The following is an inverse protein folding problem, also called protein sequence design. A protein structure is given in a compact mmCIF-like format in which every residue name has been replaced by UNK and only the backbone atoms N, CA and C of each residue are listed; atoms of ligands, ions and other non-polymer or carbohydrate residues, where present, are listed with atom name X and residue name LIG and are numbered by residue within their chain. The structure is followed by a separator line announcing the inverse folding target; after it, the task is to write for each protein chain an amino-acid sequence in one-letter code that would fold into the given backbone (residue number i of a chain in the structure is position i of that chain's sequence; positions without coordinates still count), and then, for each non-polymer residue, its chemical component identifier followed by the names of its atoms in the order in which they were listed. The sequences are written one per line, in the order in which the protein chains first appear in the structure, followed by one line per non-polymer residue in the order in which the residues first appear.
data_IF_639459805603
#
_entry.id   IF_639459805603
#
_cell.length_a   1.000
_cell.length_b   1.000
_cell.length_c   1.000
_cell.angle_alpha   90.00
_cell.angle_beta   90.00
_cell.angle_gamma   90.00
#
_symmetry.space_group_name_H-M   'P 1'
#
loop_
_entity.id
_entity.type
_entity.pdbx_description
1 polymer ?
#
# COMPACT_ATOMS: atom_id res chain seq x y z
N UNK A 1 42.08 -89.92 50.41
CA UNK A 1 41.53 -89.18 49.22
C UNK A 1 40.74 -88.49 49.38
N UNK A 2 41.22 -87.02 48.45
CA UNK A 2 40.16 -85.65 49.08
C UNK A 2 41.16 -84.62 48.39
N UNK A 3 41.04 -84.10 47.05
CA UNK A 3 41.81 -82.70 46.81
C UNK A 3 42.00 -82.57 45.50
N UNK A 4 40.60 -82.72 44.25
CA UNK A 4 40.95 -81.58 43.70
C UNK A 4 39.68 -81.45 42.26
N UNK A 5 38.99 -80.47 42.69
CA UNK A 5 37.94 -79.37 43.10
C UNK A 5 38.29 -77.83 42.94
N UNK A 6 38.94 -77.24 42.53
CA UNK A 6 38.79 -75.71 42.56
C UNK A 6 39.88 -74.55 41.90
N UNK A 7 40.33 -75.29 40.92
CA UNK A 7 40.55 -74.14 40.13
C UNK A 7 40.10 -73.67 38.47
N UNK A 8 39.10 -74.24 38.08
CA UNK A 8 38.59 -73.69 36.98
C UNK A 8 37.69 -72.80 36.87
N UNK A 9 37.15 -72.18 38.34
CA UNK A 9 35.66 -70.89 37.98
C UNK A 9 36.38 -69.85 38.36
N UNK A 10 37.62 -69.22 38.29
CA UNK A 10 38.71 -68.11 38.46
C UNK A 10 38.38 -66.87 36.94
N UNK A 11 38.50 -68.17 35.61
CA UNK A 11 39.13 -67.50 34.61
C UNK A 11 38.13 -67.28 33.85
N UNK A 12 36.82 -67.28 33.44
CA UNK A 12 35.97 -66.96 32.06
C UNK A 12 35.24 -65.49 33.26
N UNK A 13 35.16 -65.19 34.45
CA UNK A 13 34.84 -63.90 34.54
C UNK A 13 35.39 -62.41 34.44
N UNK A 14 36.68 -62.60 33.87
CA UNK A 14 37.06 -61.62 33.86
C UNK A 14 37.15 -60.59 32.76
N UNK A 15 36.71 -61.64 31.42
CA UNK A 15 37.21 -61.07 30.03
C UNK A 15 35.76 -60.55 29.68
N UNK A 16 34.72 -61.03 30.26
CA UNK A 16 33.11 -60.58 30.42
C UNK A 16 33.23 -59.12 30.41
N UNK A 17 33.74 -58.75 31.36
CA UNK A 17 33.96 -57.26 32.52
C UNK A 17 34.42 -56.51 32.24
N UNK A 18 35.79 -56.70 31.17
CA UNK A 18 36.70 -55.89 30.11
C UNK A 18 35.83 -55.94 28.84
N UNK A 19 35.14 -56.36 28.42
CA UNK A 19 34.33 -55.77 27.12
C UNK A 19 33.44 -55.53 27.19
N UNK A 20 32.01 -56.01 28.36
CA UNK A 20 30.76 -55.00 28.72
C UNK A 20 31.27 -53.52 28.76
N UNK A 21 32.52 -53.29 29.82
CA UNK A 21 33.19 -51.87 29.74
C UNK A 21 33.67 -51.50 28.57
N UNK A 22 34.27 -51.67 27.79
CA UNK A 22 34.51 -51.49 26.80
C UNK A 22 33.70 -50.98 25.22
N UNK A 23 32.56 -51.90 25.51
CA UNK A 23 31.23 -51.41 24.42
C UNK A 23 30.40 -50.16 25.14
N UNK A 24 30.63 -50.55 26.91
CA UNK A 24 29.61 -49.03 27.47
C UNK A 24 30.73 -47.48 26.77
N UNK A 25 32.14 -47.47 27.47
CA UNK A 25 33.07 -46.52 26.66
C UNK A 25 32.65 -46.05 25.35
N UNK A 26 32.49 -47.03 24.35
CA UNK A 26 32.34 -46.75 22.87
C UNK A 26 30.84 -46.67 23.01
N UNK A 27 29.55 -46.77 23.70
CA UNK A 27 28.24 -46.01 23.64
C UNK A 27 28.61 -44.95 23.76
N UNK A 28 29.43 -44.68 24.80
CA UNK A 28 29.31 -43.17 25.64
C UNK A 28 30.08 -42.28 24.73
N UNK A 29 31.03 -42.61 24.04
CA UNK A 29 31.60 -42.31 23.00
C UNK A 29 30.97 -41.83 21.49
N UNK A 30 30.07 -42.96 21.27
CA UNK A 30 29.07 -42.85 20.01
C UNK A 30 27.97 -41.66 20.54
N UNK A 31 27.75 -41.29 21.38
CA UNK A 31 26.64 -40.52 21.80
C UNK A 31 27.00 -39.09 22.24
N UNK A 32 28.35 -39.08 22.08
CA UNK A 32 29.20 -37.68 22.24
C UNK A 32 29.31 -36.86 20.97
N UNK A 33 29.55 -38.31 19.79
CA UNK A 33 29.42 -37.88 18.27
C UNK A 33 28.41 -36.87 17.73
N UNK A 34 27.14 -37.62 18.43
CA UNK A 34 25.69 -36.74 18.04
C UNK A 34 25.81 -35.46 18.00
N UNK A 35 25.91 -35.38 16.65
CA UNK A 35 26.22 -33.72 16.07
C UNK A 35 24.48 -33.31 16.17
N UNK A 36 24.43 -31.99 16.64
CA UNK A 36 23.24 -31.39 16.54
C UNK A 36 22.50 -31.44 15.17
N UNK A 37 21.47 -32.24 14.85
CA UNK A 37 20.60 -32.06 13.98
C UNK A 37 20.11 -30.28 13.52
N UNK A 38 19.86 -29.52 12.70
CA UNK A 38 19.39 -28.13 12.41
C UNK A 38 18.66 -27.97 10.95
N UNK A 39 17.51 -28.46 11.16
CA UNK A 39 17.04 -27.76 9.73
C UNK A 39 16.18 -26.51 9.32
N UNK A 40 17.04 -25.95 8.32
CA UNK A 40 17.08 -24.58 8.09
C UNK A 40 15.24 -24.59 7.17
N UNK A 41 14.11 -23.58 7.93
CA UNK A 41 13.45 -23.43 6.70
C UNK A 41 13.81 -22.98 5.37
N UNK A 42 12.51 -23.38 4.17
CA UNK A 42 12.72 -22.89 3.14
C UNK A 42 12.82 -21.33 3.34
N UNK A 43 13.31 -20.39 2.45
CA UNK A 43 13.33 -19.54 2.04
C UNK A 43 14.40 -18.75 3.53
N UNK A 44 15.28 -19.72 4.34
CA UNK A 44 15.94 -18.93 5.26
C UNK A 44 17.61 -19.21 4.47
N UNK A 45 18.48 -18.64 5.47
CA UNK A 45 20.00 -19.76 4.82
C UNK A 45 20.78 -18.87 6.34
N UNK A 46 21.83 -19.95 6.70
CA UNK A 46 22.35 -19.60 7.73
C UNK A 46 23.73 -19.22 7.70
N UNK A 47 24.45 -18.78 8.54
CA UNK A 47 26.08 -18.79 8.92
C UNK A 47 26.52 -19.25 10.17
N UNK A 48 27.78 -20.15 9.75
CA UNK A 48 28.05 -21.00 11.03
C UNK A 48 29.07 -20.19 11.22
N UNK A 49 29.17 -20.36 13.02
CA UNK A 49 29.85 -19.86 13.86
C UNK A 49 30.84 -20.83 14.42
N UNK A 50 32.06 -21.02 15.01
CA UNK A 50 32.57 -22.06 15.13
C UNK A 50 33.61 -21.73 16.06
N UNK A 51 33.81 -22.16 17.60
CA UNK A 51 34.66 -21.49 18.38
C UNK A 51 36.17 -21.41 18.44
N UNK A 52 36.65 -22.68 16.83
CA UNK A 52 37.78 -22.56 16.98
C UNK A 52 38.30 -21.58 15.63
N UNK A 53 37.32 -20.86 14.51
CA UNK A 53 37.81 -20.13 13.53
C UNK A 53 36.62 -18.96 13.81
N UNK A 54 35.70 -18.64 14.49
CA UNK A 54 34.87 -17.77 14.21
C UNK A 54 33.82 -17.97 13.46
N UNK A 55 33.41 -17.21 12.28
CA UNK A 55 32.28 -16.88 11.86
C UNK A 55 33.07 -17.81 10.63
N UNK A 56 32.28 -18.39 9.83
CA UNK A 56 32.85 -19.33 8.50
C UNK A 56 31.93 -17.77 7.68
N UNK A 57 33.32 -17.26 7.16
CA UNK A 57 32.92 -16.32 6.32
C UNK A 57 32.86 -16.92 4.20
N UNK A 58 33.23 -18.04 4.03
CA UNK A 58 32.93 -18.65 2.83
C UNK A 58 31.95 -19.64 2.82
N UNK A 59 31.10 -19.93 3.61
CA UNK A 59 30.15 -21.21 3.71
C UNK A 59 28.74 -20.28 4.00
N UNK A 60 27.82 -20.60 2.71
CA UNK A 60 26.42 -20.20 3.51
C UNK A 60 25.75 -21.86 3.36
N UNK A 61 25.29 -22.01 4.29
CA UNK A 61 24.01 -22.99 5.03
C UNK A 61 22.54 -22.65 4.57
N UNK A 62 22.31 -23.63 3.31
CA UNK A 62 21.05 -22.89 2.79
C UNK A 62 20.24 -23.91 3.24
N UNK A 63 18.57 -23.98 3.18
CA UNK A 63 17.25 -24.40 3.71
C UNK A 63 17.49 -25.87 3.08
N UNK A 64 17.11 -26.47 4.32
CA UNK A 64 17.92 -28.02 4.51
C UNK A 64 17.97 -28.43 5.75
N UNK A 65 18.08 -29.90 5.82
CA UNK A 65 18.93 -30.63 7.16
C UNK A 65 20.56 -30.30 7.53
N UNK A 66 21.22 -29.60 8.18
CA UNK A 66 22.29 -29.71 8.50
C UNK A 66 22.44 -30.46 9.81
N UNK A 67 24.16 -31.45 9.75
CA UNK A 67 24.78 -31.66 10.78
C UNK A 67 25.62 -31.22 10.92
N UNK A 68 25.66 -30.35 12.24
CA UNK A 68 26.92 -29.33 12.85
C UNK A 68 27.51 -30.03 13.86
N UNK A 69 28.36 -29.68 14.33
CA UNK A 69 29.42 -30.06 15.88
C UNK A 69 27.94 -29.56 17.00
N UNK A 70 28.23 -30.00 17.93
CA UNK A 70 27.52 -29.57 19.03
C UNK A 70 27.92 -28.06 19.69
N UNK A 71 29.28 -28.15 19.77
CA UNK A 71 29.64 -26.70 20.10
C UNK A 71 29.94 -25.36 19.07
N UNK A 72 29.29 -25.56 17.82
CA UNK A 72 29.51 -24.99 16.92
C UNK A 72 27.94 -24.57 16.71
N UNK A 73 27.30 -23.13 16.28
CA UNK A 73 26.37 -22.36 16.35
C UNK A 73 25.98 -22.25 15.09
N UNK A 74 24.43 -21.89 14.74
CA UNK A 74 24.17 -21.75 13.30
C UNK A 74 22.76 -20.47 13.85
N UNK A 75 23.73 -19.28 12.81
CA UNK A 75 23.00 -17.94 12.78
C UNK A 75 21.90 -17.97 11.65
N UNK A 76 20.99 -18.33 11.65
CA UNK A 76 19.54 -18.16 11.01
C UNK A 76 19.03 -16.72 10.28
N UNK A 77 19.30 -16.72 9.15
CA UNK A 77 18.70 -15.56 8.31
C UNK A 77 16.86 -15.56 7.59
N UNK A 78 16.83 -15.38 7.92
CA UNK A 78 14.92 -14.81 6.88
C UNK A 78 15.52 -13.93 5.48
N UNK A 79 15.79 -14.54 4.32
CA UNK A 79 16.34 -13.78 3.20
C UNK A 79 14.40 -13.41 2.43
N UNK A 80 13.30 -13.63 3.07
CA UNK A 80 12.40 -12.94 2.52
C UNK A 80 12.12 -11.51 3.09
N UNK A 81 10.96 -10.80 2.09
CA UNK A 81 10.98 -9.41 2.66
C UNK A 81 10.20 -9.37 3.65
N UNK A 82 10.88 -8.49 4.67
CA UNK A 82 10.42 -8.19 5.92
C UNK A 82 10.12 -7.12 6.32
N UNK A 83 8.64 -6.71 7.28
CA UNK A 83 8.01 -5.81 7.23
C UNK A 83 8.75 -5.66 8.87
N UNK A 84 8.88 -4.74 9.27
CA UNK A 84 9.39 -3.76 10.64
C UNK A 84 8.28 -3.13 10.94
N UNK A 85 7.90 -2.42 12.37
CA UNK A 85 6.78 -1.06 12.35
C UNK A 85 7.63 -0.20 13.27
N UNK A 86 7.83 0.89 13.28
CA UNK A 86 8.22 1.89 13.95
C UNK A 86 7.64 3.08 14.36
N UNK A 87 7.57 3.14 15.59
CA UNK A 87 6.61 4.49 16.15
C UNK A 87 8.11 6.02 16.12
N UNK A 88 7.60 7.11 15.08
CA UNK A 88 8.48 7.69 15.14
C UNK A 88 7.83 8.98 15.61
N UNK A 89 8.80 9.51 16.75
CA UNK A 89 8.55 10.89 16.82
C UNK A 89 9.69 11.89 16.85
N UNK A 90 8.63 12.73 15.64
CA UNK A 90 9.68 13.76 14.74
C UNK A 90 9.40 15.04 15.09
N UNK A 91 10.03 16.24 14.50
CA UNK A 91 9.30 17.53 14.37
C UNK A 91 9.14 18.04 13.08
N UNK A 92 8.51 18.72 12.97
CA UNK A 92 8.45 19.48 11.45
C UNK A 92 8.84 20.46 11.71
N UNK A 93 8.96 21.17 10.13
CA UNK A 93 9.99 22.67 10.04
C UNK A 93 9.10 23.74 10.70
N UNK A 94 8.18 23.68 11.43
CA UNK A 94 7.95 24.85 12.97
C UNK A 94 7.85 24.35 13.57
N UNK A 95 8.49 23.33 14.20
CA UNK A 95 9.08 22.84 15.39
C UNK A 95 8.03 22.29 16.46
N UNK A 96 6.51 21.93 15.69
CA UNK A 96 5.63 20.55 16.05
C UNK A 96 6.02 19.55 15.90
N UNK A 97 5.82 18.63 17.14
CA UNK A 97 6.12 17.44 17.33
C UNK A 97 5.17 16.57 17.05
N UNK A 98 5.20 15.67 16.03
CA UNK A 98 3.96 14.50 15.24
C UNK A 98 4.73 13.35 15.66
N UNK A 99 3.95 12.57 15.90
CA UNK A 99 3.98 10.96 16.34
C UNK A 99 3.43 10.16 14.82
N UNK A 100 4.62 9.66 14.36
CA UNK A 100 3.99 8.74 13.16
C UNK A 100 4.49 7.45 13.23
N UNK A 101 3.78 6.73 12.87
CA UNK A 101 3.13 5.55 12.84
C UNK A 101 4.09 4.91 11.45
N UNK A 102 5.27 4.53 10.89
CA UNK A 102 5.52 3.72 9.95
C UNK A 102 5.78 1.93 10.07
N UNK A 103 6.39 1.59 8.39
CA UNK A 103 6.57 0.53 8.78
C UNK A 103 7.72 0.52 7.39
N UNK A 104 8.74 -0.21 7.60
CA UNK A 104 9.58 -0.47 6.46
C UNK A 104 9.91 -1.71 5.97
N UNK A 105 10.52 -2.15 4.87
CA UNK A 105 10.31 -3.15 4.10
C UNK A 105 12.08 -3.31 3.28
N UNK A 106 12.19 -4.41 3.92
CA UNK A 106 14.09 -4.50 3.84
C UNK A 106 13.56 -6.72 3.61
N UNK A 107 15.06 -6.63 2.83
CA UNK A 107 15.19 -7.67 2.94
C UNK A 107 16.77 -8.07 3.00
N UNK A 108 17.53 -9.37 3.47
CA UNK A 108 18.80 -9.63 3.99
C UNK A 108 19.59 -10.24 2.39
N UNK A 109 20.52 -9.64 2.08
CA UNK A 109 21.51 -10.46 1.03
C UNK A 109 22.01 -11.29 1.29
N UNK A 110 21.19 -12.91 0.59
CA UNK A 110 21.83 -14.04 1.24
C UNK A 110 23.32 -14.21 0.88
N UNK A 111 23.89 -13.96 -0.39
CA UNK A 111 25.08 -13.85 -0.96
C UNK A 111 26.46 -13.40 0.19
N UNK A 112 26.01 -11.91 0.89
CA UNK A 112 26.62 -11.82 1.66
C UNK A 112 26.55 -11.52 2.88
N UNK A 113 25.40 -12.94 3.99
CA UNK A 113 25.44 -13.23 4.75
C UNK A 113 26.43 -13.31 6.12
N UNK A 114 27.55 -13.71 5.79
CA UNK A 114 29.12 -13.76 6.50
C UNK A 114 29.48 -12.19 6.56
N UNK A 115 28.93 -11.54 5.58
CA UNK A 115 29.92 -9.86 6.18
C UNK A 115 28.56 -9.56 6.66
N UNK A 116 27.18 -9.25 6.79
CA UNK A 116 26.45 -9.16 7.90
C UNK A 116 26.69 -9.50 9.26
N UNK A 117 27.01 -11.14 9.30
CA UNK A 117 27.09 -11.58 10.53
C UNK A 117 28.71 -11.15 11.48
N UNK A 118 29.28 -10.85 10.61
CA UNK A 118 30.58 -10.16 10.94
C UNK A 118 30.58 -8.35 11.56
N UNK A 119 30.11 -7.95 10.51
CA UNK A 119 29.79 -6.73 10.82
C UNK A 119 28.72 -6.28 11.63
N UNK A 120 27.74 -6.70 11.72
CA UNK A 120 26.25 -6.48 12.42
C UNK A 120 26.12 -7.32 13.55
N UNK A 121 25.93 -8.60 12.68
CA UNK A 121 25.24 -9.87 13.77
C UNK A 121 24.21 -9.95 13.44
N UNK A 122 23.09 -10.77 14.48
CA UNK A 122 21.80 -11.14 13.98
C UNK A 122 20.59 -9.97 14.41
N UNK A 123 21.21 -9.40 15.45
CA UNK A 123 20.08 -8.50 15.36
C UNK A 123 20.04 -6.82 14.63
N UNK A 124 20.33 -7.30 13.14
CA UNK A 124 20.99 -6.09 12.79
C UNK A 124 19.71 -5.02 12.29
N UNK A 125 18.56 -5.63 12.78
CA UNK A 125 17.09 -4.66 12.61
C UNK A 125 17.73 -3.67 13.71
N UNK A 126 17.56 -3.72 15.07
CA UNK A 126 17.64 -3.12 16.04
C UNK A 126 19.30 -2.13 16.09
N UNK A 127 20.11 -3.34 15.57
CA UNK A 127 21.58 -2.00 15.55
C UNK A 127 21.63 -1.26 14.39
N UNK A 128 21.18 -1.26 13.14
CA UNK A 128 21.45 -0.79 11.50
C UNK A 128 20.04 -0.19 11.49
N UNK A 129 19.07 -0.72 10.72
CA UNK A 129 17.94 -0.54 10.81
C UNK A 129 16.90 0.47 11.03
N UNK A 130 16.83 0.37 12.52
CA UNK A 130 16.01 1.34 13.05
C UNK A 130 16.74 2.72 12.92
N UNK A 131 18.08 2.59 13.88
CA UNK A 131 18.77 4.22 13.73
C UNK A 131 18.70 5.02 12.87
N UNK A 132 19.10 4.10 11.31
CA UNK A 132 19.24 4.87 10.48
C UNK A 132 17.75 5.55 10.13
N UNK A 133 16.15 4.40 10.12
CA UNK A 133 15.37 4.67 9.60
C UNK A 133 14.37 6.04 10.66
N UNK A 134 15.25 6.21 11.78
CA UNK A 134 14.40 7.06 12.56
C UNK A 134 15.51 8.35 12.09
N UNK A 135 17.17 8.25 11.74
CA UNK A 135 17.73 9.71 11.81
C UNK A 135 16.90 10.29 10.61
N UNK A 136 16.98 9.09 9.31
CA UNK A 136 16.79 9.99 7.65
C UNK A 136 15.05 10.38 7.59
N UNK A 137 14.33 10.08 8.78
CA UNK A 137 12.78 10.09 9.37
C UNK A 137 12.77 11.18 9.71
N UNK A 138 13.76 12.18 10.71
CA UNK A 138 14.04 13.00 11.03
C UNK A 138 14.11 14.26 10.58
N UNK A 139 15.58 14.20 9.60
CA UNK A 139 16.22 14.65 9.19
C UNK A 139 14.90 15.25 7.75
N UNK A 140 14.28 14.34 7.29
CA UNK A 140 13.41 14.20 5.88
C UNK A 140 11.83 15.36 6.09
N UNK A 141 11.22 14.88 7.41
CA UNK A 141 10.36 15.27 7.95
C UNK A 141 10.43 16.63 8.78
N UNK A 142 11.71 16.96 9.62
CA UNK A 142 11.56 17.87 9.74
C UNK A 142 11.83 19.69 8.68
N UNK A 143 11.75 19.14 7.22
CA UNK A 143 11.60 19.67 6.23
C UNK A 143 10.62 20.43 5.51
N UNK A 144 9.25 19.49 6.43
CA UNK A 144 7.81 19.69 5.68
C UNK A 144 6.82 19.97 6.79
N UNK A 145 6.42 20.95 6.59
CA UNK A 145 5.13 21.65 7.39
C UNK A 145 4.21 20.24 8.09
N UNK A 146 3.31 20.62 8.60
CA UNK A 146 2.33 19.30 9.65
C UNK A 146 1.69 19.52 8.60
N UNK A 147 0.70 19.96 8.23
CA UNK A 147 0.05 20.39 6.70
C UNK A 147 0.23 19.52 5.60
N UNK A 148 1.64 19.29 5.12
CA UNK A 148 2.06 18.41 4.02
C UNK A 148 2.35 17.86 4.13
N UNK A 149 2.97 17.27 5.70
CA UNK A 149 2.53 15.60 6.08
C UNK A 149 1.76 15.06 6.45
N UNK A 150 0.61 15.76 6.83
CA UNK A 150 -0.91 15.40 6.89
C UNK A 150 -1.35 14.41 5.67
N UNK A 151 -1.54 15.72 4.67
CA UNK A 151 -2.27 15.97 3.72
C UNK A 151 -1.45 15.01 2.21
N UNK A 152 -0.60 16.32 1.96
CA UNK A 152 -0.48 16.59 0.46
C UNK A 152 0.70 15.68 -0.46
N UNK A 153 1.83 15.49 1.19
CA UNK A 153 3.22 15.41 0.61
C UNK A 153 3.52 13.75 1.18
N UNK A 154 2.64 13.22 1.52
CA UNK A 154 3.30 11.82 1.88
C UNK A 154 4.10 11.08 1.07
N UNK A 155 3.74 10.81 0.01
CA UNK A 155 4.25 9.82 -0.94
C UNK A 155 5.97 10.52 -1.35
N UNK A 156 5.36 12.20 -1.61
CA UNK A 156 7.16 12.69 -1.36
C UNK A 156 7.81 12.36 -0.30
N UNK A 157 7.38 12.53 0.89
CA UNK A 157 8.25 11.86 2.22
C UNK A 157 8.63 10.23 1.73
N UNK A 158 7.67 9.86 1.78
CA UNK A 158 8.06 8.13 1.70
C UNK A 158 9.27 8.09 0.59
N UNK A 159 8.95 8.68 -0.57
CA UNK A 159 10.09 8.52 -1.54
C UNK A 159 11.49 8.94 -1.18
N UNK A 160 11.44 10.80 -0.46
CA UNK A 160 12.76 10.74 -0.02
C UNK A 160 13.82 10.01 1.10
N UNK A 161 12.87 9.68 1.93
CA UNK A 161 13.20 9.06 3.19
C UNK A 161 14.24 7.30 2.64
N UNK A 162 12.93 6.67 1.62
CA UNK A 162 13.66 5.47 0.88
C UNK A 162 14.79 5.98 0.45
N UNK A 163 15.07 6.62 -0.80
CA UNK A 163 16.11 7.02 -0.96
C UNK A 163 17.41 6.91 0.34
N UNK A 164 17.07 8.09 1.02
CA UNK A 164 18.49 8.25 1.94
C UNK A 164 18.56 6.87 2.51
N UNK A 165 17.34 6.02 3.09
CA UNK A 165 17.89 4.89 3.22
C UNK A 165 18.87 3.37 2.55
N UNK A 166 18.20 3.88 1.51
CA UNK A 166 18.91 3.14 0.35
C UNK A 166 20.49 3.46 0.30
N UNK A 167 20.96 4.66 0.27
CA UNK A 167 22.36 5.80 0.22
C UNK A 167 22.82 4.85 1.60
N UNK A 168 22.39 4.97 2.88
CA UNK A 168 22.88 4.99 4.12
C UNK A 168 23.51 3.26 4.66
N UNK A 169 22.40 2.51 3.27
CA UNK A 169 22.42 0.96 3.69
C UNK A 169 23.40 0.22 2.64
N UNK A 170 23.87 1.27 1.70
CA UNK A 170 24.27 0.61 0.75
C UNK A 170 25.26 -0.12 0.87
N UNK A 171 26.36 0.06 1.77
CA UNK A 171 27.72 -0.56 2.16
C UNK A 171 27.17 -1.89 3.16
N UNK A 172 26.00 -2.15 3.26
CA UNK A 172 25.46 -3.31 4.14
C UNK A 172 24.74 -4.38 3.23
N UNK A 173 24.71 -5.76 3.61
CA UNK A 173 23.92 -6.57 2.55
C UNK A 173 22.55 -6.59 3.11
N UNK A 174 22.30 -5.64 3.15
CA UNK A 174 20.55 -4.87 3.26
C UNK A 174 20.02 -4.84 2.50
N UNK A 175 18.41 -4.85 1.45
CA UNK A 175 18.04 -3.96 0.42
C UNK A 175 16.77 -3.52 1.35
N UNK A 176 16.84 -1.95 1.59
CA UNK A 176 15.38 -1.56 1.93
C UNK A 176 14.75 -0.93 0.50
N UNK A 177 13.37 -2.16 0.44
CA UNK A 177 12.52 -2.34 -0.67
C UNK A 177 11.56 -1.12 -0.64
N UNK A 178 10.87 -0.68 0.51
CA UNK A 178 9.84 0.09 0.61
C UNK A 178 10.10 1.16 2.13
N UNK A 179 9.42 2.20 2.04
CA UNK A 179 9.23 3.29 3.52
C UNK A 179 7.78 3.38 3.24
N UNK A 180 6.70 3.46 4.19
CA UNK A 180 5.29 3.49 4.22
C UNK A 180 5.05 4.09 5.50
N UNK A 181 4.38 5.36 5.27
CA UNK A 181 3.65 6.19 6.47
C UNK A 181 2.47 5.42 6.66
N UNK A 182 1.93 5.43 7.75
CA UNK A 182 0.73 4.30 8.04
C UNK A 182 -0.05 5.37 8.57
N UNK A 183 0.45 5.97 9.50
CA UNK A 183 -0.86 6.95 10.25
C UNK A 183 0.23 8.38 11.13
N UNK A 184 -0.29 9.48 11.04
CA UNK A 184 0.25 10.61 11.64
C UNK A 184 -0.68 11.60 12.36
N UNK A 185 -0.36 11.42 13.56
CA UNK A 185 -0.66 11.76 15.12
C UNK A 185 -0.32 12.84 14.96
N UNK A 186 -1.28 14.17 14.94
CA UNK A 186 -1.43 15.34 15.15
C UNK A 186 -1.66 16.24 16.34
N UNK A 187 -1.74 16.84 17.34
CA UNK A 187 -2.22 17.17 18.44
C UNK A 187 -3.71 17.97 17.76
N UNK A 188 -4.73 17.84 18.50
CA UNK A 188 -6.12 17.81 18.24
C UNK A 188 -6.12 19.36 17.47
N UNK A 189 -5.44 19.96 18.37
CA UNK A 189 -6.10 21.48 17.69
C UNK A 189 -5.36 21.92 16.75
N UNK A 190 -4.19 21.45 16.47
CA UNK A 190 -3.40 21.38 15.12
C UNK A 190 -3.99 21.03 13.84
N UNK A 191 -4.58 19.61 14.51
CA UNK A 191 -5.41 18.81 13.38
C UNK A 191 -6.56 19.82 12.54
N UNK A 192 -7.30 20.23 13.46
CA UNK A 192 -9.04 21.05 13.60
C UNK A 192 -8.56 22.37 12.67
N UNK A 193 -7.20 22.84 12.97
CA UNK A 193 -6.67 24.05 11.90
C UNK A 193 -6.74 23.52 10.49
N UNK A 194 -6.04 22.50 10.23
CA UNK A 194 -6.00 21.88 8.90
C UNK A 194 -7.38 21.54 8.09
N UNK A 195 -7.81 20.67 9.51
CA UNK A 195 -9.11 20.17 8.59
C UNK A 195 -9.86 21.44 8.07
N UNK A 196 -10.07 22.67 8.59
CA UNK A 196 -11.03 23.35 8.86
C UNK A 196 -9.96 24.68 7.41
N UNK A 197 -8.95 24.52 7.24
CA UNK A 197 -7.95 24.76 5.98
C UNK A 197 -8.42 24.59 5.05
N UNK A 198 -8.24 23.38 5.07
CA UNK A 198 -8.68 22.14 3.74
C UNK A 198 -9.98 22.49 3.15
N UNK A 199 -11.00 22.46 4.28
CA UNK A 199 -12.73 22.82 3.93
C UNK A 199 -12.80 23.90 3.35
N UNK A 200 -11.79 25.25 4.06
CA UNK A 200 -11.91 26.36 2.91
C UNK A 200 -11.60 26.51 1.52
N UNK A 201 -10.52 25.86 1.90
CA UNK A 201 -9.61 25.73 0.28
C UNK A 201 -10.73 24.93 -1.07
N UNK A 202 -11.51 24.12 -0.37
CA UNK A 202 -12.31 23.39 -0.95
C UNK A 202 -13.70 24.05 -1.45
N UNK A 203 -14.40 24.78 -0.47
CA UNK A 203 -15.01 25.35 -1.01
C UNK A 203 -14.76 26.89 -1.65
N UNK A 204 -13.50 27.00 -1.53
CA UNK A 204 -13.00 27.76 -2.81
C UNK A 204 -12.90 27.71 -4.12
N UNK A 205 -12.30 26.37 -4.52
CA UNK A 205 -12.13 26.01 -5.65
C UNK A 205 -13.90 25.28 -6.16
N UNK A 206 -14.72 25.15 -4.96
CA UNK A 206 -15.82 24.63 -5.49
C UNK A 206 -17.16 25.83 -5.86
N UNK A 207 -16.50 26.82 -5.34
CA UNK A 207 -17.26 28.23 -5.55
C UNK A 207 -16.16 28.99 -6.92
N UNK A 208 -15.49 29.05 -7.29
CA UNK A 208 -14.45 29.13 -8.83
C UNK A 208 -15.45 27.92 -9.57
N UNK A 209 -15.20 26.87 -9.38
CA UNK A 209 -16.12 25.94 -10.16
C UNK A 209 -17.97 26.81 -10.66
N UNK A 210 -18.45 26.89 -9.66
CA UNK A 210 -19.82 27.20 -9.47
C UNK A 210 -19.76 28.71 -10.43
N UNK A 211 -19.00 29.50 -10.13
CA UNK A 211 -18.95 31.03 -11.07
C UNK A 211 -18.42 30.39 -12.82
N UNK A 212 -17.33 29.68 -12.73
CA UNK A 212 -17.15 29.47 -14.32
C UNK A 212 -18.68 28.53 -15.00
N UNK A 213 -19.32 27.45 -14.54
CA UNK A 213 -20.83 26.91 -14.57
C UNK A 213 -21.73 28.13 -15.28
N UNK A 214 -22.03 29.09 -13.98
CA UNK A 214 -22.90 30.28 -14.39
C UNK A 214 -22.42 31.25 -15.47
N UNK A 215 -21.00 31.78 -15.53
CA UNK A 215 -20.87 32.03 -16.56
C UNK A 215 -21.04 31.57 -17.89
N UNK A 216 -20.41 30.01 -18.19
CA UNK A 216 -20.85 29.48 -19.20
C UNK A 216 -22.09 29.27 -19.90
N UNK A 217 -22.96 29.11 -18.58
CA UNK A 217 -24.87 29.18 -18.91
C UNK A 217 -24.81 30.70 -19.40
N UNK A 218 -24.32 31.33 -18.71
CA UNK A 218 -24.84 32.65 -19.19
C UNK A 218 -24.90 33.00 -20.80
N UNK A 219 -23.07 32.74 -20.71
CA UNK A 219 -22.93 32.59 -22.34
C UNK A 219 -23.46 31.88 -23.16
N UNK A 220 -23.92 30.61 -22.82
CA UNK A 220 -24.93 29.72 -23.58
C UNK A 220 -26.54 30.76 -24.09
N UNK A 221 -26.80 31.20 -22.86
CA UNK A 221 -28.32 31.66 -23.12
C UNK A 221 -28.38 33.30 -24.17
N UNK A 222 -27.04 33.69 -24.12
CA UNK A 222 -26.59 34.82 -24.99
C UNK A 222 -26.66 34.21 -26.18
N UNK A 223 -26.12 33.41 -26.30
CA UNK A 223 -25.41 32.82 -27.85
C UNK A 223 -26.88 32.23 -28.13
N UNK A 224 -27.53 31.30 -27.40
CA UNK A 224 -29.17 31.10 -27.88
C UNK A 224 -30.00 32.07 -28.37
N UNK A 225 -30.35 33.53 -27.60
CA UNK A 225 -31.14 34.33 -27.60
C UNK A 225 -30.70 35.29 -28.88
N UNK A 226 -29.03 35.20 -29.38
CA UNK A 226 -28.39 35.83 -30.96
C UNK A 226 -28.77 34.72 -31.71
N UNK A 227 -28.99 33.84 -31.58
CA UNK A 227 -29.36 32.76 -32.33
C UNK A 227 -30.83 32.73 -32.96
N UNK A 228 -31.92 32.94 -31.79
CA UNK A 228 -33.00 33.32 -32.10
C UNK A 228 -33.38 34.51 -32.94
N UNK A 229 -32.87 35.73 -32.59
CA UNK A 229 -32.80 36.93 -32.96
C UNK A 229 -32.46 36.84 -34.37
N UNK A 230 -31.56 36.01 -34.93
CA UNK A 230 -31.32 35.75 -36.31
C UNK A 230 -31.97 34.53 -36.88
N UNK A 231 -32.62 33.87 -36.29
CA UNK A 231 -33.39 33.31 -37.42
C UNK A 231 -35.09 33.74 -37.21
N UNK A 232 -35.39 34.69 -36.63
CA UNK A 232 -36.25 35.81 -36.41
C UNK A 232 -36.16 36.61 -37.68
N UNK A 233 -35.05 36.88 -37.78
CA UNK A 233 -34.87 38.41 -38.89
C UNK A 233 -34.86 37.43 -40.07
N UNK A 234 -34.33 36.36 -40.18
CA UNK A 234 -34.74 35.50 -42.04
C UNK A 234 -35.61 35.05 -42.11
N UNK A 235 -36.43 34.71 -41.19
CA UNK A 235 -38.06 34.25 -41.20
C UNK A 235 -38.48 35.67 -41.17
N UNK A 236 -38.93 36.61 -40.90
CA UNK A 236 -39.59 37.75 -40.97
C UNK A 236 -39.53 38.25 -42.48
N UNK A 237 -37.84 38.66 -42.88
CA UNK A 237 -37.39 39.23 -44.09
C UNK A 237 -38.45 37.93 -45.61
N UNK A 238 -38.49 36.79 -45.28
CA UNK A 238 -38.49 35.81 -46.11
C UNK A 238 -40.13 35.19 -46.13
N UNK A 239 -40.67 35.85 -45.16
CA UNK A 239 -42.43 35.30 -44.59
C UNK A 239 -43.08 36.23 -45.63
N UNK A 240 -43.76 35.45 -46.74
CA UNK A 240 -44.60 35.71 -47.54
C UNK A 240 -46.08 35.04 -47.34
N UNK A 241 -47.26 36.25 -47.22
CA UNK A 241 -48.43 35.26 -46.87
C UNK A 241 -48.88 34.04 -47.70
N UNK A 242 -48.35 33.87 -48.32
CA UNK A 242 -48.52 32.28 -49.01
C UNK A 242 -47.68 31.31 -48.67
N UNK A 243 -46.90 31.52 -47.75
CA UNK A 243 -45.67 30.62 -47.20
C UNK A 243 -46.31 30.23 -45.86
N UNK A 244 -47.04 31.30 -44.87
CA UNK A 244 -48.08 31.12 -43.98
C UNK A 244 -48.89 30.02 -43.86
N UNK A 245 -49.52 30.44 -45.04
CA UNK A 245 -50.99 29.99 -45.85
C UNK A 245 -50.65 27.77 -45.62
N UNK A 246 -49.42 27.93 -46.60
CA UNK A 246 -49.32 26.86 -47.05
C UNK A 246 -48.57 25.82 -45.39
N UNK A 247 -47.72 26.45 -44.51
CA UNK A 247 -47.20 26.11 -43.49
C UNK A 247 -48.53 25.51 -42.50
N UNK A 248 -49.69 26.45 -42.37
CA UNK A 248 -50.89 26.26 -41.64
C UNK A 248 -51.52 25.23 -42.29
N UNK A 249 -51.79 25.19 -43.60
CA UNK A 249 -51.72 23.19 -44.13
C UNK A 249 -51.59 22.29 -43.65
N UNK A 250 -50.16 22.69 -43.89
CA UNK A 250 -49.26 21.35 -43.34
C UNK A 250 -49.62 20.76 -42.00
N UNK A 251 -49.21 21.90 -40.81
CA UNK A 251 -49.73 21.64 -40.09
C UNK A 251 -51.04 21.23 -39.43
N UNK A 252 -51.70 21.36 -39.86
CA UNK A 252 -53.70 20.82 -40.08
C UNK A 252 -53.22 19.88 -40.94
N UNK A 253 -52.44 19.22 -41.18
CA UNK A 253 -52.88 17.96 -42.05
C UNK A 253 -52.16 17.37 -41.31
N UNK A 254 -50.62 17.06 -40.46
CA UNK A 254 -50.09 16.64 -39.07
C UNK A 254 -51.37 16.34 -38.14
N UNK A 255 -51.71 17.15 -37.70
CA UNK A 255 -52.70 17.42 -36.67
C UNK A 255 -53.73 16.55 -37.21
N UNK A 256 -54.19 16.66 -38.50
CA UNK A 256 -55.79 15.05 -39.19
C UNK A 256 -55.14 13.78 -38.95
N UNK A 257 -53.86 13.36 -39.15
CA UNK A 257 -53.71 12.65 -39.27
C UNK A 257 -53.13 11.53 -38.08
N UNK A 258 -53.04 12.67 -36.62
CA UNK A 258 -52.54 12.25 -35.40
C UNK A 258 -53.44 11.11 -35.05
N UNK A 259 -52.78 10.08 -34.25
CA UNK A 259 -54.11 9.18 -33.38
C UNK A 259 -54.76 9.51 -32.58
N UNK A 260 -54.03 10.63 -32.22
CA UNK A 260 -55.12 11.31 -30.52
C UNK A 260 -55.79 11.91 -31.12
N UNK A 261 -56.86 12.06 -31.43
CA UNK A 261 -58.16 12.59 -31.34
C UNK A 261 -58.38 14.15 -30.08
N UNK A 262 -57.43 15.14 -30.76
CA UNK A 262 -57.59 16.29 -30.25
C UNK A 262 -58.50 17.40 -31.20
N UNK A 263 -60.18 17.69 -30.84
CA UNK A 263 -60.69 18.75 -31.39
C UNK A 263 -60.00 19.74 -31.35
N UNK A 264 -59.16 20.26 -32.52
CA UNK A 264 -58.98 21.54 -33.04
C UNK A 264 -59.56 22.38 -32.92
N UNK A 265 -60.55 23.62 -32.56
CA UNK A 265 -61.11 24.19 -33.50
C UNK A 265 -60.39 25.50 -33.45
N UNK A 266 -60.46 25.97 -35.22
CA UNK A 266 -59.05 27.22 -35.71
C UNK A 266 -60.71 28.06 -35.87
N UNK A 267 -60.50 29.29 -35.19
CA UNK A 267 -61.32 30.19 -34.92
C UNK A 267 -60.76 31.62 -35.78
N UNK A 268 -61.81 31.73 -37.13
CA UNK A 268 -61.64 32.91 -37.68
C UNK A 268 -61.31 34.40 -37.67
N UNK A 269 -60.52 34.75 -36.74
CA UNK A 269 -60.44 36.19 -36.38
C UNK A 269 -59.54 36.92 -37.15
N UNK A 270 -59.95 38.45 -37.17
CA UNK A 270 -58.65 39.21 -37.24
C UNK A 270 -57.42 39.06 -36.72
N UNK A 271 -57.15 38.23 -35.49
CA UNK A 271 -55.93 37.93 -34.86
C UNK A 271 -55.83 36.78 -34.26
N UNK A 272 -56.15 35.63 -34.57
CA UNK A 272 -56.98 34.16 -34.29
C UNK A 272 -55.51 33.36 -33.69
N UNK A 273 -55.48 33.31 -32.78
CA UNK A 273 -54.39 32.19 -32.20
C UNK A 273 -56.00 31.17 -32.00
N UNK A 274 -54.97 29.89 -31.93
CA UNK A 274 -55.49 28.60 -32.10
C UNK A 274 -55.76 28.49 -30.84
N UNK A 275 -57.02 28.21 -30.34
CA UNK A 275 -57.39 28.01 -29.13
C UNK A 275 -57.61 26.21 -28.98
N UNK A 276 -56.43 25.44 -28.33
CA UNK A 276 -56.91 24.15 -28.00
C UNK A 276 -57.57 23.84 -26.81
N UNK A 277 -59.22 23.27 -27.29
CA UNK A 277 -59.86 22.88 -25.79
C UNK A 277 -59.33 20.78 -26.03
N UNK A 278 -59.08 20.39 -24.79
CA UNK A 278 -58.64 19.53 -24.87
C UNK A 278 -60.10 18.86 -24.21
N UNK A 279 -61.20 18.22 -24.64
CA UNK A 279 -62.08 17.42 -24.56
C UNK A 279 -61.79 16.28 -24.17
N UNK A 280 -61.63 16.70 -22.68
CA UNK A 280 -61.59 15.48 -21.41
C UNK A 280 -62.64 14.63 -21.35
N UNK A 281 -62.81 13.27 -21.71
CA UNK A 281 -64.25 12.36 -21.79
C UNK A 281 -64.14 12.06 -20.51
N UNK A 282 -64.79 12.71 -19.39
CA UNK A 282 -64.73 11.85 -18.12
C UNK A 282 -65.82 10.85 -18.07
N UNK A 283 -65.40 9.62 -18.50
CA UNK A 283 -66.32 8.35 -18.27
C UNK A 283 -66.29 8.20 -16.64
N UNK A 284 -66.63 8.05 -15.86
CA UNK A 284 -66.82 7.70 -14.58
C UNK A 284 -66.81 6.05 -14.97
N UNK A 285 -66.77 5.09 -14.45
CA UNK A 285 -67.20 4.01 -13.11
C UNK A 285 -66.01 3.78 -12.07
#
# INVERSE_FOLDING_TARGET
MSAMSGVVSGFIRSGARRRVGAWMVALSALSLLGGCIESIDPGKAAVLWTISQGTDTKTIYREGVQVIAPWNELYIYDLRTQESRLHLHVLSVNGLAIDMDSSVLYRVQGKALPTLQEKVGPDYYHVLIAPYVMSEARKIVGRFTPSEIYSSQRETIERLILMGLREKLRDYPITVEGFLIRDVRLPRIIRVAIERKLTEEQNYQRMEYVLDVARKTAQKRRIEAEGIEAFQKIVQENLTRSYLTWKGIEATEKLAKSPNAKIVIIGGGKNGLPVILNADSGGGH
#
